data_IF_798222990815
#
_entry.id   IF_798222990815
#
_cell.length_a   1.000
_cell.length_b   1.000
_cell.length_c   1.000
_cell.angle_alpha   90.00
_cell.angle_beta   90.00
_cell.angle_gamma   90.00
#
_symmetry.space_group_name_H-M   'P 1'
#
loop_
_entity.id
_entity.type
_entity.pdbx_description
1 polymer ?
#
# COMPACT_ATOMS: atom_id res chain seq x y z
N UNK A 1 4.89 -5.27 -13.12
CA UNK A 1 4.75 -6.09 -11.90
C UNK A 1 3.62 -5.96 -11.08
N UNK A 2 3.32 -7.10 -10.83
CA UNK A 2 1.81 -6.79 -9.32
C UNK A 2 2.41 -6.92 -8.14
N UNK A 3 1.45 -6.31 -7.33
CA UNK A 3 2.34 -6.42 -6.03
C UNK A 3 1.35 -5.77 -4.72
N UNK A 4 1.51 -5.65 -3.71
CA UNK A 4 1.73 -4.39 -2.76
C UNK A 4 2.08 -2.96 -2.42
N UNK A 5 1.76 -2.61 -1.90
CA UNK A 5 2.71 -1.35 -1.45
C UNK A 5 1.66 -0.97 -0.44
N UNK A 6 2.38 0.54 0.42
CA UNK A 6 2.56 1.24 1.55
C UNK A 6 3.35 2.63 1.70
N UNK A 7 2.05 3.65 2.06
CA UNK A 7 2.78 4.75 2.55
C UNK A 7 2.66 4.57 3.62
N UNK A 8 4.08 4.68 4.37
CA UNK A 8 4.33 4.97 5.92
C UNK A 8 5.23 5.85 6.34
N UNK A 9 5.11 6.38 7.62
CA UNK A 9 6.10 7.15 8.14
C UNK A 9 5.98 6.60 9.83
N UNK A 10 7.70 6.93 10.52
CA UNK A 10 7.18 6.83 12.05
C UNK A 10 6.04 7.25 12.80
N UNK A 11 5.57 6.63 13.95
CA UNK A 11 4.23 7.52 14.54
C UNK A 11 4.87 7.02 16.10
N UNK A 12 3.98 7.43 16.80
CA UNK A 12 4.27 7.34 18.09
C UNK A 12 4.64 6.13 18.95
N UNK A 13 3.63 4.78 18.29
CA UNK A 13 3.33 3.82 18.70
C UNK A 13 4.39 2.62 17.47
N UNK A 14 5.48 2.61 16.91
CA UNK A 14 5.80 2.49 15.83
C UNK A 14 5.74 2.81 14.58
N UNK A 15 4.96 2.09 13.42
CA UNK A 15 4.97 2.51 11.95
C UNK A 15 3.27 3.07 12.00
N UNK A 16 3.32 4.24 11.17
CA UNK A 16 1.74 4.34 10.85
C UNK A 16 1.85 4.47 9.35
N UNK A 17 1.17 3.68 9.19
CA UNK A 17 0.20 3.18 7.38
C UNK A 17 -0.54 4.21 7.27
N UNK A 18 -0.37 5.18 6.35
CA UNK A 18 -1.33 6.56 5.39
C UNK A 18 -2.02 6.00 4.64
N UNK A 19 -1.57 5.15 3.41
CA UNK A 19 -2.24 4.22 2.09
C UNK A 19 -1.65 2.91 2.40
N UNK A 20 -2.37 2.27 2.08
CA UNK A 20 -2.34 1.07 1.48
C UNK A 20 -2.99 0.37 0.54
N UNK A 21 -1.91 -0.31 -0.15
CA UNK A 21 -2.52 -0.50 -1.51
C UNK A 21 -2.30 -1.87 -2.65
N UNK A 22 -2.53 -2.20 -3.75
CA UNK A 22 -2.61 -3.40 -4.15
C UNK A 22 -3.28 -3.20 -5.67
N UNK A 23 -1.90 -3.40 -6.75
CA UNK A 23 -2.29 -3.17 -7.99
C UNK A 23 -1.36 -4.30 -8.55
N UNK A 24 -2.08 -4.43 -10.09
CA UNK A 24 -1.45 -5.26 -11.40
C UNK A 24 -0.25 -4.82 -11.85
N UNK A 25 0.02 -3.43 -11.66
CA UNK A 25 1.25 -2.72 -11.55
C UNK A 25 1.92 -1.50 -10.70
N UNK A 26 2.89 -2.64 -10.51
CA UNK A 26 3.77 -1.86 -8.80
C UNK A 26 4.53 -0.23 -9.61
N UNK A 27 4.83 0.09 -11.02
CA UNK A 27 5.23 1.15 -11.87
C UNK A 27 4.85 2.22 -11.17
N UNK A 28 2.97 2.18 -10.91
CA UNK A 28 2.11 3.27 -11.06
C UNK A 28 2.08 3.57 -9.13
N UNK A 29 2.93 2.55 -8.39
CA UNK A 29 2.77 3.13 -6.60
C UNK A 29 3.22 4.64 -6.80
N UNK A 30 4.19 4.58 -7.38
CA UNK A 30 4.50 6.41 -6.87
C UNK A 30 3.61 7.40 -7.68
N UNK A 31 2.70 7.01 -8.53
CA UNK A 31 1.73 8.34 -8.50
C UNK A 31 0.64 7.86 -8.01
N UNK A 32 0.03 6.58 -7.45
CA UNK A 32 -0.98 6.68 -6.47
C UNK A 32 -0.39 7.55 -5.21
N UNK A 33 0.60 7.04 -4.66
CA UNK A 33 1.34 7.70 -3.32
C UNK A 33 1.00 9.51 -3.41
N UNK A 34 1.59 9.96 -4.76
CA UNK A 34 1.14 11.50 -5.44
C UNK A 34 -0.08 11.98 -5.16
N UNK A 35 -1.41 11.32 -5.95
CA UNK A 35 -2.45 11.14 -5.92
C UNK A 35 -3.18 11.55 -4.35
N UNK A 36 -2.89 10.87 -3.78
CA UNK A 36 -2.85 10.73 -2.16
C UNK A 36 -2.90 11.91 -1.57
N UNK A 37 -1.74 12.54 -2.08
CA UNK A 37 -1.08 13.42 -1.26
C UNK A 37 0.49 13.50 -0.38
N UNK A 38 0.95 11.96 -0.77
CA UNK A 38 1.86 11.48 -0.04
C UNK A 38 3.17 11.40 -0.93
N UNK A 39 3.43 12.19 -1.74
CA UNK A 39 4.88 12.31 -2.61
C UNK A 39 6.14 12.47 -1.65
N UNK A 40 6.27 13.06 -0.58
CA UNK A 40 7.39 12.95 0.54
C UNK A 40 7.81 11.87 1.30
N UNK A 41 6.61 11.29 1.63
CA UNK A 41 6.75 10.08 2.61
C UNK A 41 6.94 8.46 2.04
N UNK A 42 7.59 7.88 2.96
CA UNK A 42 8.60 6.61 2.04
C UNK A 42 7.15 5.90 1.59
N UNK A 43 7.58 5.44 0.39
CA UNK A 43 6.94 4.06 -0.48
C UNK A 43 7.74 2.80 0.32
N UNK A 44 7.15 1.85 0.52
CA UNK A 44 7.41 0.36 0.13
C UNK A 44 6.69 -0.38 -0.40
N UNK A 45 7.28 -1.38 -1.57
CA UNK A 45 6.75 -2.09 -2.13
C UNK A 45 6.72 -3.31 -2.36
N UNK A 46 6.17 -4.39 -1.83
CA UNK A 46 6.01 -5.94 -2.15
C UNK A 46 5.53 -6.57 -3.48
N UNK A 47 6.25 -7.16 -4.11
CA UNK A 47 6.09 -7.91 -5.28
C UNK A 47 5.43 -9.17 -4.84
N UNK A 48 4.10 -9.52 -5.56
CA UNK A 48 3.69 -10.49 -5.19
C UNK A 48 2.92 -10.96 -6.55
N UNK A 49 3.46 -11.81 -7.16
CA UNK A 49 2.49 -12.70 -8.26
C UNK A 49 1.75 -12.96 -7.91
N UNK A 50 0.94 -14.07 -7.26
CA UNK A 50 0.09 -14.83 -6.59
C UNK A 50 -1.49 -13.93 -6.18
N UNK A 51 -2.14 -13.77 -7.30
CA UNK A 51 -3.42 -12.48 -6.68
C UNK A 51 -3.82 -13.30 -5.62
N UNK A 52 -4.22 -14.07 -4.74
CA UNK A 52 -5.17 -14.43 -3.86
C UNK A 52 -3.84 -14.26 -2.68
N UNK A 53 -2.55 -13.91 -2.65
CA UNK A 53 -1.76 -13.89 -1.69
C UNK A 53 -1.47 -12.01 -1.37
N UNK A 54 -1.48 -11.68 -2.83
CA UNK A 54 -1.85 -10.13 -2.70
C UNK A 54 -3.06 -9.57 -1.85
N UNK A 55 -4.18 -10.05 -2.39
CA UNK A 55 -5.17 -9.52 -1.94
C UNK A 55 -5.47 -9.76 -0.21
N UNK A 56 -4.96 -10.85 0.46
CA UNK A 56 -4.93 -11.26 1.43
C UNK A 56 -3.64 -10.22 2.64
N UNK A 57 -2.65 -10.75 2.04
CA UNK A 57 -1.80 -9.47 2.88
C UNK A 57 -2.16 -7.82 2.33
N UNK A 58 -3.27 -7.49 1.46
CA UNK A 58 -3.78 -6.01 1.36
C UNK A 58 -4.84 -6.24 2.30
N UNK A 59 -5.63 -6.87 2.80
CA UNK A 59 -6.70 -7.34 4.19
C UNK A 59 -6.19 -7.11 5.38
N UNK A 60 -4.78 -7.68 5.24
CA UNK A 60 -4.29 -7.81 6.38
C UNK A 60 -3.81 -6.70 7.18
N UNK A 61 -3.29 -5.93 6.26
CA UNK A 61 -2.55 -4.52 6.43
C UNK A 61 -3.46 -3.87 6.95
N UNK A 62 -4.43 -3.20 6.08
CA UNK A 62 -5.58 -2.59 6.00
C UNK A 62 -6.99 -2.81 7.76
N UNK A 63 -6.89 -4.50 7.88
CA UNK A 63 -6.95 -4.92 9.54
C UNK A 63 -6.20 -4.48 10.66
N UNK A 64 -4.74 -4.57 10.32
CA UNK A 64 -3.30 -4.18 11.50
C UNK A 64 -4.13 -2.55 11.19
N UNK A 65 -3.95 -1.68 10.53
CA UNK A 65 -3.58 -0.49 10.37
C UNK A 65 -4.84 0.80 9.39
N UNK A 66 -5.60 0.32 10.56
CA UNK A 66 -7.20 0.65 10.28
C UNK A 66 -7.42 2.10 10.26
N UNK A 67 -6.67 3.24 10.63
CA UNK A 67 -6.19 4.77 9.66
C UNK A 67 -6.15 4.86 8.74
N UNK A 68 -5.62 3.52 7.99
CA UNK A 68 -4.82 3.64 6.34
C UNK A 68 -5.88 3.92 5.30
N UNK A 69 -5.56 4.39 4.60
CA UNK A 69 -6.44 4.54 3.40
C UNK A 69 -6.14 3.40 2.43
N UNK A 70 -7.18 3.08 1.98
CA UNK A 70 -7.20 1.43 1.20
C UNK A 70 -7.45 1.79 -0.43
N UNK A 71 -6.62 1.18 -1.42
CA UNK A 71 -6.60 1.27 -2.86
C UNK A 71 -6.45 -0.06 -3.41
N UNK A 72 -7.55 -0.16 -4.09
CA UNK A 72 -7.85 -1.41 -4.53
C UNK A 72 -7.52 -1.26 -6.14
N UNK A 73 -6.68 -1.24 -6.88
CA UNK A 73 -6.04 -0.80 -8.42
C UNK A 73 -6.22 -2.42 -9.34
N UNK A 74 -6.49 -3.38 -8.92
CA UNK A 74 -6.53 -4.79 -9.37
C UNK A 74 -7.35 -4.50 -10.43
N UNK A 75 -8.28 -3.57 -10.67
CA UNK A 75 -9.28 -3.72 -11.43
C UNK A 75 -9.11 -3.80 -13.08
#
# INVERSE_FOLDING_TARGET
MAGNFVVAEPGRDGIKVLLAGVTNDLSKANVYAREAGLADIPLFTRLNVARLTRRQEHDDILAQYASAQALDAEA
#
